data_IF_781454843340
#
_entry.id   IF_781454843340
#
_cell.length_a   1.000
_cell.length_b   1.000
_cell.length_c   1.000
_cell.angle_alpha   90.00
_cell.angle_beta   90.00
_cell.angle_gamma   90.00
#
_symmetry.space_group_name_H-M   'P 1'
#
loop_
_entity.id
_entity.type
_entity.pdbx_description
1 polymer ?
#
# COMPACT_ATOMS: atom_id res chain seq x y z
N UNK A 1 7.58 -3.11 -24.35
CA UNK A 1 6.94 -3.96 -23.86
C UNK A 1 8.40 -4.19 -22.79
N UNK A 2 8.31 -3.00 -21.53
CA UNK A 2 9.18 -2.98 -20.58
C UNK A 2 8.76 -3.86 -19.13
N UNK A 3 9.07 -4.92 -18.74
CA UNK A 3 9.08 -4.73 -17.46
C UNK A 3 9.42 -3.90 -16.83
N UNK A 4 8.95 -3.56 -15.04
CA UNK A 4 9.76 -3.09 -14.32
C UNK A 4 10.56 -2.23 -14.72
N UNK A 5 11.38 -0.82 -14.65
CA UNK A 5 12.23 -0.93 -15.18
C UNK A 5 13.31 -0.99 -14.39
N UNK A 6 14.37 -1.75 -15.52
CA UNK A 6 15.88 -2.63 -15.25
C UNK A 6 16.65 -1.39 -15.12
N UNK A 7 16.83 -0.38 -14.36
CA UNK A 7 17.18 1.01 -13.91
C UNK A 7 17.93 1.27 -13.10
N UNK A 8 17.71 0.51 -11.56
CA UNK A 8 18.31 0.68 -10.55
C UNK A 8 17.57 1.78 -10.11
N UNK A 9 16.89 2.63 -9.76
CA UNK A 9 16.43 3.35 -8.85
C UNK A 9 14.93 3.80 -8.93
N UNK A 10 13.97 4.07 -7.73
CA UNK A 10 12.79 4.28 -7.10
C UNK A 10 12.36 5.05 -8.20
N UNK A 11 11.30 4.38 -8.85
CA UNK A 11 10.15 4.45 -9.48
C UNK A 11 9.19 5.48 -8.61
N UNK A 12 9.19 6.52 -8.86
CA UNK A 12 8.13 7.27 -8.25
C UNK A 12 6.93 7.11 -8.52
N UNK A 13 5.94 6.85 -7.71
CA UNK A 13 4.68 6.49 -7.84
C UNK A 13 3.65 7.72 -7.22
N UNK A 14 2.54 8.58 -7.73
CA UNK A 14 1.86 9.57 -6.98
C UNK A 14 1.03 8.47 -6.59
N UNK A 15 0.54 8.70 -5.25
CA UNK A 15 -0.87 8.31 -4.43
C UNK A 15 -1.81 9.58 -4.25
N UNK A 16 -2.90 9.24 -4.57
CA UNK A 16 -3.78 10.39 -4.83
C UNK A 16 -4.72 9.84 -3.37
N UNK A 17 -5.83 10.89 -3.24
CA UNK A 17 -7.09 11.05 -2.42
C UNK A 17 -6.46 11.12 -1.09
N UNK A 18 -7.09 11.97 -0.17
CA UNK A 18 -6.97 12.16 1.14
C UNK A 18 -7.50 11.05 2.01
N UNK A 19 -8.39 10.21 1.49
CA UNK A 19 -9.42 9.14 1.98
C UNK A 19 -8.12 8.11 1.15
N UNK A 20 -7.91 7.78 2.00
CA UNK A 20 -6.83 6.04 1.16
C UNK A 20 -7.70 4.87 0.70
N UNK A 21 -9.26 5.15 1.05
CA UNK A 21 -10.02 4.05 0.38
C UNK A 21 -10.73 4.50 -0.57
N UNK A 22 -10.50 5.57 -1.57
CA UNK A 22 -10.75 6.18 -2.77
C UNK A 22 -9.46 6.70 -3.63
N UNK A 23 -8.44 5.96 -2.96
CA UNK A 23 -6.88 6.76 -3.65
C UNK A 23 -6.86 5.47 -5.28
N UNK A 24 -5.79 6.12 -6.13
CA UNK A 24 -5.00 5.40 -7.22
C UNK A 24 -3.82 5.41 -6.74
N UNK A 25 -2.87 4.98 -6.88
CA UNK A 25 -1.45 4.87 -7.09
C UNK A 25 -0.98 4.65 -8.67
N UNK A 26 -0.25 5.16 -9.10
CA UNK A 26 -0.07 6.05 -10.65
C UNK A 26 1.33 6.07 -11.08
N UNK A 27 1.94 5.84 -12.22
CA UNK A 27 2.82 6.58 -12.56
C UNK A 27 3.10 7.56 -13.83
N UNK A 28 4.19 7.95 -14.41
CA UNK A 28 4.24 8.29 -15.90
C UNK A 28 3.49 7.79 -17.01
N UNK A 29 3.35 6.12 -16.39
CA UNK A 29 2.80 4.93 -17.63
C UNK A 29 1.48 5.06 -17.28
N UNK A 30 0.70 5.62 -16.76
CA UNK A 30 -0.46 5.77 -16.21
C UNK A 30 -1.00 4.86 -14.66
N UNK A 31 -2.20 4.47 -14.13
CA UNK A 31 -2.68 3.81 -13.03
C UNK A 31 -1.65 2.43 -12.97
N UNK A 32 -1.64 2.00 -11.42
CA UNK A 32 -1.26 0.93 -11.05
C UNK A 32 -1.91 0.00 -10.52
N UNK A 33 -2.40 0.74 -9.51
CA UNK A 33 -3.31 0.13 -8.59
C UNK A 33 -4.14 1.09 -8.09
N UNK A 34 -6.02 1.02 -7.83
CA UNK A 34 -6.81 1.92 -7.94
C UNK A 34 -7.99 1.52 -6.50
N UNK A 35 -7.79 1.67 -5.36
CA UNK A 35 -8.76 1.51 -4.50
C UNK A 35 -10.25 2.29 -4.55
N UNK A 36 -11.12 1.26 -4.88
CA UNK A 36 -12.69 2.27 -4.90
C UNK A 36 -13.55 1.47 -3.55
N UNK A 37 -14.09 2.89 -3.19
CA UNK A 37 -14.93 2.36 -2.07
C UNK A 37 -16.77 2.77 -2.18
N UNK A 38 -17.26 1.82 -1.83
CA UNK A 38 -18.58 1.67 -1.82
C UNK A 38 -19.50 1.92 -0.27
N UNK A 39 -19.30 3.00 -0.06
CA UNK A 39 -19.87 3.69 1.02
C UNK A 39 -21.92 2.83 1.25
N UNK A 40 -22.63 2.36 0.29
CA UNK A 40 -23.42 1.68 0.68
C UNK A 40 -23.44 0.04 1.37
N UNK A 41 -21.96 -0.31 1.10
CA UNK A 41 -21.49 -1.21 1.40
C UNK A 41 -20.49 -1.84 2.28
N UNK A 42 -20.17 -0.30 2.56
CA UNK A 42 -19.32 -0.27 3.47
C UNK A 42 -18.05 -1.50 2.85
N UNK A 43 -17.21 -1.39 1.54
CA UNK A 43 -16.56 -2.35 1.38
C UNK A 43 -15.59 -1.55 0.50
N UNK A 44 -14.28 -1.78 0.31
CA UNK A 44 -13.07 -1.14 -0.73
C UNK A 44 -12.71 -2.40 -1.15
N UNK A 45 -12.37 -1.81 -2.87
CA UNK A 45 -12.32 -3.13 -3.61
C UNK A 45 -10.61 -2.66 -3.89
N UNK A 46 -9.48 -2.91 -4.07
CA UNK A 46 -8.09 -3.12 -4.61
C UNK A 46 -7.95 -3.42 -5.91
N UNK A 47 -7.88 -3.02 -7.02
CA UNK A 47 -7.52 -3.38 -8.49
C UNK A 47 -6.18 -3.22 -8.92
N UNK A 48 -5.39 -3.98 -9.20
CA UNK A 48 -4.29 -3.88 -10.15
C UNK A 48 -3.89 -3.79 -11.34
N UNK A 49 -3.56 -2.78 -12.42
CA UNK A 49 -3.95 -2.38 -13.39
C UNK A 49 -3.02 -3.83 -14.46
N UNK A 50 -3.62 -4.36 -14.88
CA UNK A 50 -3.21 -6.05 -16.09
C UNK A 50 -2.70 -5.29 -17.29
N UNK A 51 -2.63 -6.24 -18.10
CA UNK A 51 -2.49 -6.19 -19.60
C UNK A 51 -3.52 -6.06 -20.23
N UNK A 52 -3.74 -5.20 -20.96
CA UNK A 52 -5.14 -5.07 -21.88
C UNK A 52 -6.10 -4.44 -21.54
N UNK A 53 -5.91 -3.48 -20.85
CA UNK A 53 -7.35 -2.53 -20.39
C UNK A 53 -7.80 -3.61 -18.85
N UNK A 54 -7.41 -4.68 -18.59
CA UNK A 54 -8.20 -5.65 -17.73
C UNK A 54 -7.73 -5.08 -16.37
N UNK A 55 -8.31 -5.30 -15.54
CA UNK A 55 -8.00 -4.38 -13.92
C UNK A 55 -7.77 -6.07 -13.01
N UNK A 56 -7.47 -6.62 -12.08
CA UNK A 56 -7.39 -7.70 -11.23
C UNK A 56 -7.74 -7.65 -10.08
N UNK A 57 -8.53 -7.48 -9.60
CA UNK A 57 -9.14 -7.21 -7.87
C UNK A 57 -8.15 -8.02 -7.02
N UNK A 58 -6.89 -7.52 -6.44
CA UNK A 58 -5.91 -7.60 -5.57
C UNK A 58 -6.47 -8.19 -4.46
N UNK A 59 -7.48 -6.88 -3.61
CA UNK A 59 -7.88 -7.32 -1.88
C UNK A 59 -9.73 -6.68 -2.50
N UNK A 60 -10.04 -7.12 -1.14
CA UNK A 60 -11.41 -6.82 -0.61
C UNK A 60 -11.28 -6.63 0.64
N UNK A 61 -11.59 -5.04 0.97
CA UNK A 61 -12.08 -5.16 2.70
C UNK A 61 -13.53 -4.38 2.63
N UNK A 62 -13.56 -5.46 3.95
CA UNK A 62 -14.91 -5.48 4.45
C UNK A 62 -14.83 -4.74 5.92
N UNK A 63 -15.66 -3.09 5.75
CA UNK A 63 -15.47 -2.38 7.32
C UNK A 63 -16.07 -2.70 8.05
N UNK A 64 -15.98 -2.09 9.61
CA UNK A 64 -17.25 -1.96 9.83
C UNK A 64 -18.58 -1.39 10.02
N UNK A 65 -19.35 -1.31 10.44
CA UNK A 65 -20.32 -0.35 10.24
C UNK A 65 -20.11 1.31 10.24
N UNK A 66 -19.13 1.83 11.43
CA UNK A 66 -18.53 2.97 11.57
C UNK A 66 -16.97 3.21 10.58
N UNK A 67 -16.88 2.38 9.96
CA UNK A 67 -15.36 2.51 8.95
C UNK A 67 -14.12 1.97 10.23
N UNK A 68 -15.02 0.77 11.52
CA UNK A 68 -13.89 0.10 12.14
C UNK A 68 -13.38 -0.84 11.18
N UNK A 69 -11.75 -1.49 11.53
CA UNK A 69 -11.02 -2.16 11.54
C UNK A 69 -12.06 -3.61 11.05
N UNK A 70 -12.39 -4.31 9.85
CA UNK A 70 -13.44 -5.34 9.67
C UNK A 70 -12.01 -6.42 9.01
N UNK A 71 -12.46 -6.98 7.92
CA UNK A 71 -11.64 -8.32 7.54
C UNK A 71 -11.21 -7.67 5.64
N UNK A 72 -10.05 -8.41 5.91
CA UNK A 72 -9.53 -8.46 4.22
C UNK A 72 -9.50 -9.56 3.66
N UNK A 73 -9.64 -9.91 2.21
CA UNK A 73 -9.32 -11.11 1.55
C UNK A 73 -8.74 -10.36 0.17
N UNK A 74 -7.77 -11.08 0.37
CA UNK A 74 -6.09 -11.00 -0.72
C UNK A 74 -6.05 -12.53 -1.31
N UNK A 75 -6.53 -12.77 -2.28
CA UNK A 75 -6.39 -13.69 -2.83
C UNK A 75 -7.89 -14.58 -2.66
N UNK A 76 -7.23 -15.53 -2.16
CA UNK A 76 -8.08 -17.08 -1.36
C UNK A 76 -8.21 -16.83 -0.02
N UNK A 77 -7.43 -16.00 0.55
CA UNK A 77 -6.79 -15.67 2.19
C UNK A 77 -7.97 -14.37 2.49
N UNK A 78 -8.75 -14.93 3.97
CA UNK A 78 -9.69 -13.70 4.34
C UNK A 78 -9.00 -13.89 5.79
N UNK A 79 -8.41 -12.73 6.27
CA UNK A 79 -7.89 -12.19 7.73
C UNK A 79 -8.41 -11.27 8.20
N UNK A 80 -8.18 -10.50 9.99
CA UNK A 80 -8.67 -9.65 10.16
C UNK A 80 -8.13 -8.04 9.54
N UNK A 81 -8.04 -6.79 9.50
CA UNK A 81 -7.37 -5.96 9.05
C UNK A 81 -6.38 -5.70 10.08
N UNK A 82 -6.92 -5.87 11.21
CA UNK A 82 -5.67 -5.41 12.57
C UNK A 82 -4.48 -6.22 12.43
N UNK A 83 -4.59 -7.43 12.18
CA UNK A 83 -3.14 -8.70 11.35
C UNK A 83 -2.54 -7.87 10.54
N UNK A 84 -2.79 -7.04 9.28
CA UNK A 84 -2.17 -6.38 8.48
C UNK A 84 -1.77 -5.02 8.90
N UNK A 85 -1.86 -4.76 10.23
CA UNK A 85 -1.62 -3.46 10.66
C UNK A 85 -1.48 -3.20 12.22
N UNK A 86 -1.00 -4.51 12.39
CA UNK A 86 -0.56 -4.93 13.68
C UNK A 86 0.21 -4.16 14.59
N UNK A 87 -0.48 -3.19 15.10
CA UNK A 87 0.61 -1.84 16.73
C UNK A 87 2.07 -3.04 16.96
N UNK A 88 3.20 -2.32 17.01
CA UNK A 88 4.15 -3.28 18.04
C UNK A 88 4.14 -2.99 19.19
N UNK A 89 4.15 -4.10 20.24
CA UNK A 89 4.33 -3.58 21.76
C UNK A 89 5.21 -1.76 21.57
N UNK A 90 4.62 -1.54 22.68
CA UNK A 90 5.63 -0.33 22.78
C UNK A 90 6.26 0.93 21.49
N UNK A 91 5.74 0.87 20.65
CA UNK A 91 5.31 1.71 18.82
C UNK A 91 4.16 1.98 18.50
N UNK A 92 3.17 2.01 18.77
CA UNK A 92 2.57 2.38 18.32
C UNK A 92 2.57 3.17 16.59
N UNK A 93 3.84 3.70 16.17
CA UNK A 93 3.89 4.16 14.87
C UNK A 93 4.21 2.86 14.01
N UNK A 94 5.37 2.17 14.62
CA UNK A 94 5.34 1.02 13.81
C UNK A 94 4.04 0.15 13.59
N UNK A 95 3.87 -0.82 12.26
CA UNK A 95 3.01 -1.57 12.21
C UNK A 95 3.51 -2.84 11.60
N UNK A 96 3.16 -4.09 11.93
CA UNK A 96 3.74 -5.12 11.09
C UNK A 96 2.41 -6.02 10.76
N UNK A 97 2.96 -6.98 9.26
CA UNK A 97 1.98 -7.55 8.74
C UNK A 97 2.87 -9.23 8.08
N UNK A 98 1.75 -10.33 8.13
CA UNK A 98 2.97 -11.69 7.52
C UNK A 98 2.35 -11.14 5.70
N UNK A 99 3.72 -11.27 5.30
CA UNK A 99 3.83 -10.94 3.81
C UNK A 99 3.69 -12.48 2.73
N UNK A 100 2.57 -12.39 1.54
CA UNK A 100 2.66 -13.64 0.96
C UNK A 100 3.27 -15.04 1.12
N UNK A 101 5.07 -14.97 0.97
CA UNK A 101 6.04 -15.15 1.69
C UNK A 101 5.76 -15.98 3.09
N UNK A 102 5.28 -15.69 3.90
CA UNK A 102 5.26 -16.25 5.39
C UNK A 102 6.14 -15.36 6.35
N UNK A 103 6.86 -14.27 5.81
CA UNK A 103 7.58 -13.51 6.20
C UNK A 103 7.08 -12.24 6.94
N UNK A 104 7.55 -11.71 7.65
CA UNK A 104 6.89 -10.33 8.52
C UNK A 104 7.93 -9.07 8.42
N UNK A 105 6.84 -8.10 7.26
CA UNK A 105 7.03 -6.82 7.12
C UNK A 105 6.62 -6.17 8.11
N UNK A 106 7.23 -4.99 7.78
CA UNK A 106 6.90 -3.81 9.31
C UNK A 106 7.23 -2.37 8.38
N UNK A 107 5.88 -2.02 8.66
CA UNK A 107 5.92 -0.12 8.40
C UNK A 107 6.31 0.69 9.38
N UNK A 108 7.39 1.58 9.43
CA UNK A 108 8.44 2.18 10.31
C UNK A 108 8.47 4.06 9.86
N UNK A 109 8.02 4.79 10.94
CA UNK A 109 9.10 6.21 10.54
C UNK A 109 10.33 5.78 9.97
N UNK A 110 10.69 6.01 8.94
CA UNK A 110 11.88 6.57 8.85
C UNK A 110 13.22 7.54 9.70
N UNK A 111 14.12 7.25 9.52
CA UNK A 111 15.01 8.04 10.09
C UNK A 111 15.12 9.42 9.72
N UNK A 112 14.38 9.83 8.55
CA UNK A 112 14.54 11.46 8.38
C UNK A 112 13.36 12.21 8.84
N UNK A 113 12.69 11.46 9.50
CA UNK A 113 11.92 11.78 10.88
C UNK A 113 10.42 12.21 9.59
N UNK A 114 10.20 12.08 8.60
CA UNK A 114 9.09 12.33 7.44
C UNK A 114 8.56 11.25 6.75
N UNK A 115 9.31 10.17 6.60
CA UNK A 115 9.11 8.91 5.64
C UNK A 115 8.45 8.24 5.93
N UNK A 116 7.88 7.03 5.98
CA UNK A 116 7.01 5.90 6.09
C UNK A 116 7.54 4.98 5.54
N UNK A 117 8.39 3.75 5.58
CA UNK A 117 9.13 2.93 5.23
C UNK A 117 9.10 1.49 5.27
N UNK A 118 8.70 0.20 4.33
CA UNK A 118 8.27 -1.18 4.61
C UNK A 118 9.79 -1.59 4.65
N UNK A 119 9.64 -2.64 5.66
CA UNK A 119 11.02 -3.58 5.94
C UNK A 119 10.58 -4.91 5.98
N UNK A 120 11.44 -5.25 5.49
CA UNK A 120 11.72 -7.13 5.08
C UNK A 120 11.97 -7.44 6.58
N UNK A 121 11.95 -8.89 7.07
CA UNK A 121 12.52 -9.29 8.30
C UNK A 121 14.26 -9.24 8.22
N UNK A 122 14.88 -8.55 7.40
CA UNK A 122 16.33 -8.39 7.45
C UNK A 122 16.58 -6.84 8.10
N UNK A 123 15.26 -5.81 8.03
CA UNK A 123 15.38 -4.55 8.13
C UNK A 123 15.80 -3.23 6.74
N UNK A 124 15.77 -4.18 5.62
CA UNK A 124 15.89 -3.83 4.19
C UNK A 124 14.80 -2.90 4.38
N UNK A 125 14.77 -1.62 3.71
CA UNK A 125 14.02 -0.88 3.00
C UNK A 125 13.08 -1.67 1.52
N UNK A 126 12.07 -1.69 1.47
CA UNK A 126 11.23 -2.32 0.14
C UNK A 126 10.28 -1.29 0.03
N UNK A 127 9.83 -0.57 0.66
CA UNK A 127 8.90 0.37 -0.21
C UNK A 127 9.04 1.59 0.64
N UNK A 128 8.17 3.01 0.29
CA UNK A 128 8.65 4.00 1.42
C UNK A 128 7.57 4.99 0.80
N UNK A 129 6.61 5.45 1.86
CA UNK A 129 5.64 6.55 1.55
C UNK A 129 6.20 7.84 2.16
N UNK A 130 6.27 9.11 1.31
CA UNK A 130 7.00 10.15 1.44
C UNK A 130 5.79 11.10 1.19
N UNK A 131 5.08 11.62 2.55
CA UNK A 131 3.93 12.83 2.25
C UNK A 131 4.56 14.08 1.90
N UNK A 132 3.82 14.50 0.86
CA UNK A 132 3.85 16.00 -0.05
C UNK A 132 2.69 16.74 0.15
N UNK A 133 3.43 17.91 0.08
CA UNK A 133 2.29 19.14 -0.28
C UNK A 133 0.97 18.84 -1.02
N UNK A 134 -0.18 18.62 -0.46
CA UNK A 134 -1.19 18.68 -1.67
C UNK A 134 -0.86 18.86 -3.24
N UNK A 135 -0.62 18.22 -4.51
CA UNK A 135 -0.17 18.44 -5.35
C UNK A 135 -1.65 18.14 -6.54
N UNK A 136 -1.82 19.14 -7.70
CA UNK A 136 -3.39 19.11 -8.37
C UNK A 136 -2.71 17.92 -9.74
N UNK A 137 -3.04 16.83 -10.17
CA UNK A 137 -3.19 16.01 -11.36
C UNK A 137 -4.58 15.61 -12.15
N UNK A 138 -4.23 15.56 -13.60
CA UNK A 138 -5.59 15.15 -14.02
C UNK A 138 -6.29 14.28 -12.94
N UNK A 139 -5.85 13.25 -12.52
CA UNK A 139 -6.75 12.37 -11.83
C UNK A 139 -7.46 12.60 -10.49
N UNK A 140 -7.23 13.80 -9.56
CA UNK A 140 -7.00 14.31 -8.44
C UNK A 140 -6.05 14.94 -7.82
N UNK A 141 -5.99 15.37 -6.49
CA UNK A 141 -5.07 15.77 -5.78
C UNK A 141 -4.04 14.32 -5.28
N UNK A 142 -2.85 14.81 -5.04
CA UNK A 142 -1.94 13.62 -4.60
C UNK A 142 -1.03 14.45 -3.24
N UNK A 143 -1.35 13.17 -2.75
CA UNK A 143 -0.86 13.66 -1.03
C UNK A 143 0.36 12.77 -0.37
N UNK A 144 0.76 11.77 -1.21
CA UNK A 144 1.52 10.89 -1.05
C UNK A 144 2.25 10.31 -2.47
N UNK A 145 3.64 10.44 -2.32
CA UNK A 145 4.70 9.94 -3.48
C UNK A 145 4.90 8.33 -2.98
N UNK A 146 5.11 7.85 -3.52
CA UNK A 146 5.14 5.90 -3.06
C UNK A 146 6.21 5.34 -4.03
N UNK A 147 7.34 4.59 -3.42
CA UNK A 147 8.16 4.17 -3.86
C UNK A 147 8.65 2.72 -3.72
N UNK A 148 8.85 2.03 -4.63
CA UNK A 148 9.16 0.75 -4.47
C UNK A 148 10.76 0.81 -4.52
N UNK A 149 11.52 -0.16 -3.85
CA UNK A 149 13.26 -0.57 -3.63
C UNK A 149 13.21 -1.88 -4.50
N UNK A 150 14.50 -2.36 -4.93
CA UNK A 150 14.81 -3.44 -5.59
C UNK A 150 14.65 -4.46 -3.93
N UNK A 151 14.76 -5.88 -4.15
CA UNK A 151 14.90 -6.90 -2.93
C UNK A 151 16.30 -6.45 -2.68
N UNK A 152 16.92 -7.07 -1.72
CA UNK A 152 18.11 -6.94 -0.67
C UNK A 152 18.87 -7.57 -1.85
N UNK A 153 18.55 -8.76 -2.58
CA UNK A 153 19.48 -9.24 -3.99
C UNK A 153 19.71 -8.76 -4.90
N UNK A 154 19.36 -7.42 -4.97
CA UNK A 154 18.94 -6.45 -6.40
C UNK A 154 17.81 -7.03 -7.47
N UNK A 155 17.30 -7.77 -6.99
CA UNK A 155 16.48 -8.33 -7.85
C UNK A 155 15.32 -7.52 -8.05
N UNK A 156 14.18 -7.86 -9.47
CA UNK A 156 12.82 -6.62 -9.21
C UNK A 156 11.72 -7.59 -7.62
N UNK A 157 11.10 -6.54 -7.45
CA UNK A 157 9.88 -7.03 -6.43
C UNK A 157 8.90 -7.75 -6.87
N UNK A 158 8.58 -9.01 -6.40
CA UNK A 158 7.63 -9.90 -7.09
C UNK A 158 6.19 -9.53 -6.93
N UNK A 159 5.09 -8.97 -8.08
CA UNK A 159 4.10 -8.73 -7.66
C UNK A 159 2.84 -8.87 -6.14
N UNK A 160 2.86 -10.07 -5.93
CA UNK A 160 2.72 -10.32 -4.62
C UNK A 160 3.14 -9.91 -3.57
N UNK A 161 4.77 -9.42 -3.36
CA UNK A 161 5.27 -8.47 -2.21
C UNK A 161 4.47 -7.49 -2.48
N UNK A 162 4.56 -6.56 -4.07
CA UNK A 162 4.03 -5.00 -4.44
C UNK A 162 2.76 -5.04 -3.95
N UNK A 163 1.54 -5.56 -4.27
CA UNK A 163 0.36 -6.36 -3.87
C UNK A 163 -0.02 -5.84 -2.36
N UNK A 164 0.77 -6.67 -1.36
CA UNK A 164 0.71 -6.67 0.33
C UNK A 164 1.37 -5.16 0.49
N UNK A 165 2.59 -4.47 -0.34
CA UNK A 165 2.98 -3.44 0.01
C UNK A 165 1.52 -2.16 0.02
N UNK A 166 0.92 -2.45 -1.07
CA UNK A 166 0.06 -1.55 -1.25
C UNK A 166 -0.92 -1.40 -0.85
N UNK A 167 -1.62 -2.83 -0.32
CA UNK A 167 -2.53 -3.18 0.47
C UNK A 167 -2.41 -2.49 1.73
N UNK A 168 -1.43 -2.90 2.72
CA UNK A 168 -1.10 -2.71 3.98
C UNK A 168 -0.53 -1.18 4.27
N UNK A 169 -0.42 -0.48 2.95
CA UNK A 169 -0.07 0.90 3.05
C UNK A 169 -1.27 1.95 3.25
N UNK A 170 -1.99 1.19 2.21
CA UNK A 170 -3.47 1.82 2.54
C UNK A 170 -4.56 2.02 4.10
N UNK A 171 -4.22 0.43 4.33
CA UNK A 171 -4.35 0.56 5.85
C UNK A 171 -3.48 1.45 6.53
N UNK A 172 -1.99 1.22 6.46
CA UNK A 172 -1.44 2.04 7.48
C UNK A 172 -2.10 3.71 7.43
N UNK A 173 -1.83 4.16 6.18
CA UNK A 173 -2.99 5.49 6.14
C UNK A 173 -3.99 6.03 6.62
N UNK A 174 -4.70 4.89 6.76
CA UNK A 174 -6.28 4.72 7.27
C UNK A 174 -6.24 4.81 8.43
N UNK A 175 -5.43 3.82 9.44
CA UNK A 175 -5.17 3.78 10.92
C UNK A 175 -4.71 5.35 11.11
N UNK A 176 -3.33 5.45 10.67
CA UNK A 176 -3.05 6.70 10.89
C UNK A 176 -3.78 8.06 11.46
N UNK A 177 -4.82 7.90 10.25
CA UNK A 177 -5.47 8.80 10.46
C UNK A 177 -6.97 9.23 11.00
N UNK A 178 -6.95 7.72 11.36
CA UNK A 178 -7.97 7.83 12.32
C UNK A 178 -8.25 7.19 13.78
N UNK A 179 -6.69 6.78 14.00
CA UNK A 179 -6.65 6.47 15.37
C UNK A 179 -6.53 5.12 16.13
N UNK A 180 -6.30 4.29 14.61
CA UNK A 180 -6.45 2.60 15.20
C UNK A 180 -5.15 1.84 15.52
#
# INVERSE_FOLDING_TARGET
MQAFNANGGRDKLCWSSEDPRESMVFGPWGPLYRFAHDYSRNVTECYRTSRGDKEDRVARFEWGPNGALGRVSIGKISLPMIDLCNPLPGNPTYRSCIGPDGLRYQWAPSTNGVDVVLQDPYNNTIACMHPIRPTRYPVGKVYYEFYFYKSGNGGALLPPVMDIAVVTAMLYRYCSAYGF
#
